data_IF_144976278997
#
_entry.id   IF_144976278997
#
_cell.length_a   1.000
_cell.length_b   1.000
_cell.length_c   1.000
_cell.angle_alpha   90.00
_cell.angle_beta   90.00
_cell.angle_gamma   90.00
#
_symmetry.space_group_name_H-M   'P 1'
#
loop_
_entity.id
_entity.type
_entity.pdbx_description
1 polymer ?
#
# COMPACT_ATOMS: atom_id res chain seq x y z
N UNK A 1 6.90 20.32 8.60
CA UNK A 1 6.71 19.80 7.00
C UNK A 1 7.12 19.40 6.09
N UNK A 2 7.71 18.04 6.33
CA UNK A 2 7.65 17.20 4.94
C UNK A 2 6.29 15.99 4.91
N UNK A 3 5.86 15.93 6.71
CA UNK A 3 5.20 15.40 6.74
C UNK A 3 3.48 15.92 6.45
N UNK A 4 3.33 17.21 6.26
CA UNK A 4 1.84 17.54 5.49
C UNK A 4 1.91 17.75 4.46
N UNK A 5 2.35 17.73 3.85
CA UNK A 5 2.84 17.82 1.95
C UNK A 5 2.48 16.51 1.68
N UNK A 6 3.06 15.09 2.42
CA UNK A 6 2.81 13.71 2.02
C UNK A 6 1.38 13.09 2.50
N UNK A 7 0.54 14.26 3.24
CA UNK A 7 -0.35 13.90 4.19
C UNK A 7 -1.34 14.36 2.62
N UNK A 8 -1.11 15.45 2.71
CA UNK A 8 -2.37 16.23 1.45
C UNK A 8 -2.36 15.39 0.05
N UNK A 9 -0.99 15.07 -0.31
CA UNK A 9 -0.89 14.02 -1.43
C UNK A 9 -1.28 12.50 -1.32
N UNK A 10 -1.62 12.37 -0.28
CA UNK A 10 -2.03 10.56 -0.19
C UNK A 10 -3.37 10.91 0.21
N UNK A 11 -3.84 12.14 0.95
CA UNK A 11 -4.92 12.09 0.90
C UNK A 11 -5.71 12.50 -0.17
N UNK A 12 -5.29 13.23 -0.99
CA UNK A 12 -5.88 14.09 -2.57
C UNK A 12 -5.87 12.57 -3.16
N UNK A 13 -4.61 11.63 -3.18
CA UNK A 13 -4.37 10.43 -4.23
C UNK A 13 -5.87 9.19 -3.88
N UNK A 14 -6.31 9.28 -2.46
CA UNK A 14 -7.23 8.34 -1.72
C UNK A 14 -8.68 8.88 -2.52
N UNK A 15 -8.88 10.58 -2.21
CA UNK A 15 -10.13 11.04 -2.94
C UNK A 15 -10.45 10.81 -4.35
N UNK A 16 -8.99 10.85 -4.99
CA UNK A 16 -9.16 10.90 -6.44
C UNK A 16 -9.60 8.90 -6.90
N UNK A 17 -9.07 8.49 -5.82
CA UNK A 17 -9.25 7.38 -6.35
C UNK A 17 -11.21 6.64 -5.93
N UNK A 18 -11.26 7.59 -4.78
CA UNK A 18 -13.10 7.03 -4.44
C UNK A 18 -14.10 7.94 -5.68
N UNK A 19 -13.25 8.89 -6.00
CA UNK A 19 -13.86 9.23 -7.35
C UNK A 19 -14.03 8.27 -7.97
N UNK A 20 -13.05 7.89 -9.04
CA UNK A 20 -12.91 7.23 -10.10
C UNK A 20 -13.96 5.79 -9.72
N UNK A 21 -14.12 5.59 -8.39
CA UNK A 21 -14.43 4.32 -8.19
C UNK A 21 -16.06 4.18 -8.39
N UNK A 22 -16.41 5.77 -7.59
CA UNK A 22 -18.04 6.33 -7.68
C UNK A 22 -18.60 6.21 -9.10
N UNK A 23 -17.51 6.79 -9.89
CA UNK A 23 -17.84 7.37 -11.55
C UNK A 23 -17.98 5.53 -11.87
N UNK A 24 -16.92 4.85 -11.67
CA UNK A 24 -16.73 3.31 -12.26
C UNK A 24 -18.08 2.49 -11.95
N UNK A 25 -18.38 2.66 -10.58
CA UNK A 25 -19.56 1.81 -10.00
C UNK A 25 -20.85 2.35 -10.72
N UNK A 26 -20.98 3.62 -10.62
CA UNK A 26 -22.32 4.31 -11.28
C UNK A 26 -22.60 3.81 -13.24
N UNK A 27 -21.51 3.51 -13.63
CA UNK A 27 -21.50 2.45 -14.97
C UNK A 27 -21.53 1.31 -15.06
N UNK A 28 -21.00 0.47 -14.20
CA UNK A 28 -20.96 -1.20 -13.89
C UNK A 28 -21.72 -1.60 -12.66
N UNK A 29 -23.18 -2.08 -12.92
CA UNK A 29 -23.84 -2.93 -11.55
C UNK A 29 -23.59 -3.53 -11.72
N UNK A 30 -22.48 -4.59 -11.92
CA UNK A 30 -21.83 -6.20 -11.86
C UNK A 30 -20.71 -5.95 -11.12
N UNK A 31 -20.48 -6.50 -9.89
CA UNK A 31 -19.31 -6.56 -9.08
C UNK A 31 -18.23 -7.58 -10.53
N UNK A 32 -17.11 -7.32 -10.94
CA UNK A 32 -16.12 -7.40 -11.50
C UNK A 32 -14.77 -7.69 -10.83
N UNK A 33 -14.03 -8.13 -11.42
CA UNK A 33 -12.30 -8.51 -11.26
C UNK A 33 -11.76 -7.33 -10.94
N UNK A 34 -12.04 -5.99 -11.77
CA UNK A 34 -11.50 -4.46 -11.99
C UNK A 34 -12.45 -3.79 -10.64
N UNK A 35 -13.61 -4.18 -10.12
CA UNK A 35 -14.50 -3.54 -8.85
C UNK A 35 -13.35 -3.99 -7.14
N UNK A 36 -13.33 -5.49 -7.08
CA UNK A 36 -12.79 -6.03 -6.26
C UNK A 36 -11.33 -5.58 -5.90
N UNK A 37 -10.38 -5.86 -6.81
CA UNK A 37 -9.35 -4.76 -7.10
C UNK A 37 -9.33 -3.94 -6.59
N UNK A 38 -9.96 -2.51 -6.73
CA UNK A 38 -10.02 -1.49 -6.59
C UNK A 38 -10.50 -1.13 -5.10
N UNK A 39 -11.66 -1.65 -4.66
CA UNK A 39 -11.82 -1.69 -3.59
C UNK A 39 -10.86 -2.01 -2.13
N UNK A 40 -10.10 -3.23 -2.36
CA UNK A 40 -9.13 -4.00 -1.69
C UNK A 40 -7.76 -2.73 -1.38
N UNK A 41 -7.52 -1.66 -2.94
CA UNK A 41 -6.53 -0.89 -3.35
C UNK A 41 -6.84 0.55 -2.37
N UNK A 42 -8.05 0.67 -2.40
CA UNK A 42 -8.48 1.98 -1.00
C UNK A 42 -8.39 2.06 0.08
N UNK A 43 -9.06 0.23 0.29
CA UNK A 43 -8.55 -0.07 2.09
C UNK A 43 -7.21 -0.07 2.13
N UNK A 44 -6.67 -0.32 1.53
CA UNK A 44 -5.30 -0.89 2.29
C UNK A 44 -4.66 0.65 2.19
N UNK A 45 -4.92 1.80 1.04
CA UNK A 45 -4.32 3.01 1.37
C UNK A 45 -4.73 4.20 2.97
N UNK A 46 -6.30 3.69 2.63
CA UNK A 46 -6.67 4.13 4.08
C UNK A 46 -5.95 3.66 5.58
N UNK A 47 -5.85 2.19 5.10
CA UNK A 47 -4.83 1.85 6.52
C UNK A 47 -3.60 2.39 6.44
N UNK A 48 -2.77 2.31 5.48
CA UNK A 48 -1.57 2.77 5.14
C UNK A 48 -1.70 4.20 5.56
N UNK A 49 -2.53 5.57 5.08
CA UNK A 49 -2.16 6.68 5.49
C UNK A 49 -2.87 6.80 7.27
N UNK A 50 -3.53 5.65 7.94
CA UNK A 50 -3.72 5.38 9.47
C UNK A 50 -2.05 4.83 9.91
N UNK A 51 -1.70 4.49 9.64
CA UNK A 51 -0.38 3.58 10.52
C UNK A 51 0.75 4.84 10.03
N UNK A 52 1.08 5.23 8.78
CA UNK A 52 1.61 6.83 8.78
C UNK A 52 1.50 7.32 10.22
N UNK A 53 0.73 8.01 9.90
CA UNK A 53 0.08 8.93 11.21
C UNK A 53 0.73 8.22 12.29
N UNK A 54 0.31 7.24 12.50
CA UNK A 54 0.37 6.48 13.98
C UNK A 54 1.95 6.56 14.53
N UNK A 55 2.65 5.59 13.26
CA UNK A 55 3.86 5.70 13.76
C UNK A 55 4.85 6.69 13.38
N UNK A 56 4.72 8.14 12.80
CA UNK A 56 5.44 9.32 12.88
C UNK A 56 4.59 10.11 13.97
N UNK A 57 3.99 10.07 15.22
CA UNK A 57 3.43 10.22 15.63
C UNK A 57 3.74 10.21 17.48
N UNK A 58 4.43 8.60 17.18
CA UNK A 58 4.78 8.29 18.92
C UNK A 58 6.44 7.80 18.99
N UNK A 59 6.97 7.78 18.02
CA UNK A 59 8.84 7.50 18.40
C UNK A 59 9.15 9.14 18.72
N UNK A 60 8.97 9.58 17.65
CA UNK A 60 9.93 11.00 18.06
C UNK A 60 11.59 10.74 17.39
N UNK A 61 11.36 9.36 16.82
CA UNK A 61 13.18 8.79 16.31
C UNK A 61 12.51 8.74 14.66
N UNK A 62 13.38 9.64 13.90
CA UNK A 62 12.30 10.16 12.13
C UNK A 62 12.92 8.78 11.77
N UNK A 63 14.07 8.17 12.22
CA UNK A 63 15.34 6.98 11.85
C UNK A 63 14.23 5.66 12.13
N UNK A 64 13.89 5.15 12.97
CA UNK A 64 13.07 4.45 13.73
C UNK A 64 11.65 4.32 12.80
N UNK A 65 10.89 5.53 13.20
CA UNK A 65 9.38 5.55 12.35
C UNK A 65 9.54 5.21 10.99
N UNK A 66 10.51 5.21 10.24
CA UNK A 66 10.65 4.78 8.96
C UNK A 66 10.69 3.75 8.53
N UNK A 67 11.57 3.20 9.26
CA UNK A 67 11.76 1.65 9.33
C UNK A 67 10.26 0.86 9.93
N UNK A 68 9.57 1.35 10.82
CA UNK A 68 8.22 0.53 11.11
C UNK A 68 7.54 0.94 10.31
N UNK A 69 7.81 2.12 9.81
CA UNK A 69 6.98 2.41 7.98
C UNK A 69 7.06 1.37 7.37
N UNK A 70 7.63 1.58 6.55
CA UNK A 70 8.05 0.92 5.24
C UNK A 70 7.70 -1.25 5.80
N UNK A 71 7.93 -1.09 7.18
CA UNK A 71 7.84 -2.71 7.43
C UNK A 71 6.35 -2.69 6.98
N UNK A 72 5.11 -1.96 8.14
CA UNK A 72 3.89 -1.96 8.06
C UNK A 72 3.31 -1.73 6.51
N UNK A 73 4.61 -0.74 5.80
CA UNK A 73 3.61 -0.35 4.37
C UNK A 73 3.61 -1.74 3.68
N UNK A 74 4.57 -2.34 3.85
CA UNK A 74 5.24 -4.42 2.92
C UNK A 74 3.97 -5.31 3.50
N UNK A 75 3.44 -5.88 4.71
CA UNK A 75 3.00 -6.05 5.20
C UNK A 75 1.26 -5.78 4.70
N UNK A 76 0.63 -4.48 4.80
CA UNK A 76 -0.26 -4.13 4.48
C UNK A 76 -0.48 -4.18 2.61
N UNK A 77 0.55 -3.92 1.74
CA UNK A 77 0.47 -4.30 0.56
C UNK A 77 0.43 -5.82 0.15
N UNK A 78 1.16 -6.90 1.46
CA UNK A 78 0.68 -8.02 1.08
C UNK A 78 -0.44 -9.04 1.37
N UNK A 79 -1.14 -8.00 2.21
CA UNK A 79 -2.73 -8.32 2.19
C UNK A 79 -3.37 -7.73 1.57
N UNK A 80 -3.14 -6.55 1.19
CA UNK A 80 -3.83 -6.33 -0.50
C UNK A 80 -3.94 -7.48 -1.26
N UNK A 81 -2.86 -8.15 -1.47
CA UNK A 81 -2.86 -8.70 -2.88
C UNK A 81 -3.33 -10.19 -2.49
N UNK A 82 -3.36 -10.80 -1.07
CA UNK A 82 -3.74 -11.38 -0.22
C UNK A 82 -5.57 -11.77 -0.07
N UNK A 83 -6.03 -10.38 -0.23
CA UNK A 83 -7.45 -10.36 0.19
C UNK A 83 -8.15 -9.80 -1.58
N UNK A 84 -7.15 -9.80 -2.31
CA UNK A 84 -7.89 -9.92 -3.75
C UNK A 84 -8.11 -11.02 -4.34
N UNK A 85 -6.73 -12.39 -3.96
CA UNK A 85 -7.67 -13.18 -4.08
C UNK A 85 -8.06 -14.16 -3.90
N UNK A 86 -8.33 -13.53 -2.38
CA UNK A 86 -9.74 -14.09 -1.70
C UNK A 86 -10.36 -14.23 -1.71
N UNK A 87 -11.06 -12.41 -2.18
CA UNK A 87 -12.50 -12.25 -2.38
C UNK A 87 -12.69 -12.74 -3.94
N UNK A 88 -12.17 -12.86 -4.99
CA UNK A 88 -12.28 -13.57 -6.45
C UNK A 88 -12.51 -14.69 -5.90
N UNK A 89 -12.01 -15.80 -4.99
CA UNK A 89 -12.23 -16.73 -4.88
C UNK A 89 -13.26 -17.09 -4.28
N UNK A 90 -14.19 -16.43 -3.49
CA UNK A 90 -14.90 -16.13 -2.69
C UNK A 90 -16.64 -15.80 -3.63
N UNK A 91 -16.09 -14.82 -4.76
CA UNK A 91 -17.15 -14.60 -5.95
C UNK A 91 -17.20 -15.05 -6.59
N UNK A 92 -16.13 -16.08 -6.97
CA UNK A 92 -16.28 -17.26 -8.21
C UNK A 92 -16.03 -16.90 -9.11
N UNK A 93 -15.30 -15.09 -9.11
CA UNK A 93 -15.16 -14.16 -10.18
C UNK A 93 -13.28 -14.95 -10.53
N UNK A 94 -12.90 -14.46 -11.82
CA UNK A 94 -11.66 -15.13 -12.63
C UNK A 94 -11.02 -13.74 -12.66
N UNK A 95 -9.87 -14.11 -12.12
CA UNK A 95 -9.03 -12.52 -12.02
C UNK A 95 -8.61 -11.97 -13.69
N UNK A 96 -8.64 -10.59 -14.04
CA UNK A 96 -8.87 -10.32 -15.14
C UNK A 96 -7.66 -10.01 -15.48
N UNK A 97 -7.17 -9.36 -16.62
CA UNK A 97 -6.23 -8.77 -17.18
C UNK A 97 -5.68 -7.64 -16.21
N UNK A 98 -6.33 -6.55 -16.07
CA UNK A 98 -6.68 -5.28 -14.72
C UNK A 98 -6.34 -5.67 -13.43
N UNK A 99 -6.95 -7.08 -12.96
CA UNK A 99 -6.56 -7.26 -11.51
C UNK A 99 -5.60 -8.16 -11.11
N UNK A 100 -4.95 -8.65 -12.18
CA UNK A 100 -3.35 -9.20 -12.45
C UNK A 100 -2.64 -7.74 -12.37
N UNK A 101 -2.49 -6.50 -13.35
CA UNK A 101 -1.90 -5.59 -13.14
C UNK A 101 -1.65 -4.91 -11.77
N UNK A 102 -3.07 -5.07 -11.02
CA UNK A 102 -2.87 -4.65 -10.03
C UNK A 102 -2.39 -5.23 -8.83
N UNK A 103 -2.45 -6.48 -8.94
CA UNK A 103 -2.03 -7.47 -7.93
C UNK A 103 -0.07 -7.35 -8.20
N UNK A 104 0.09 -7.53 -9.71
CA UNK A 104 1.70 -7.24 -10.08
C UNK A 104 2.36 -5.96 -9.34
N UNK A 105 1.50 -4.90 -9.34
CA UNK A 105 1.92 -3.86 -9.12
C UNK A 105 2.38 -3.65 -7.33
N UNK A 106 1.12 -4.12 -6.93
CA UNK A 106 1.35 -4.42 -5.43
C UNK A 106 2.67 -5.30 -5.03
N UNK A 107 3.16 -6.01 -5.73
CA UNK A 107 4.05 -6.81 -5.21
C UNK A 107 5.41 -6.19 -5.33
N UNK A 108 5.24 -5.20 -6.97
CA UNK A 108 6.58 -5.08 -7.02
C UNK A 108 6.78 -3.62 -6.32
N UNK A 109 5.41 -3.14 -5.33
CA UNK A 109 5.46 -1.96 -4.35
C UNK A 109 5.66 -2.51 -2.99
N UNK A 110 5.67 -3.94 -2.63
CA UNK A 110 6.46 -4.00 -1.57
C UNK A 110 7.68 -4.76 -1.30
N UNK A 111 7.77 -5.24 -2.53
CA UNK A 111 9.56 -5.24 -3.14
C UNK A 111 9.83 -4.33 -2.90
N UNK A 112 9.87 -3.17 -3.62
CA UNK A 112 10.69 -1.84 -3.48
C UNK A 112 10.95 -1.35 -1.74
N UNK A 113 9.77 -1.55 -1.40
CA UNK A 113 9.84 -1.60 0.47
C UNK A 113 10.34 -2.21 1.15
N UNK A 114 10.72 -3.51 0.68
CA UNK A 114 11.89 -4.27 0.85
C UNK A 114 13.17 -3.74 1.05
N UNK A 115 13.84 -3.85 -0.39
CA UNK A 115 14.42 -3.29 -1.10
C UNK A 115 15.23 -2.16 0.02
N UNK A 116 14.35 -1.03 0.18
CA UNK A 116 14.52 0.36 1.31
C UNK A 116 14.69 -0.26 2.49
N UNK A 117 14.12 -1.53 3.25
CA UNK A 117 14.75 -1.98 4.62
C UNK A 117 16.40 -2.62 4.25
N UNK A 118 16.59 -3.52 3.26
CA UNK A 118 17.57 -4.05 3.09
C UNK A 118 18.93 -2.89 2.96
N UNK A 119 18.57 -1.76 2.01
CA UNK A 119 19.75 -0.98 1.72
C UNK A 119 20.04 -0.41 3.16
N UNK A 120 19.25 -0.22 4.15
CA UNK A 120 19.36 0.15 5.46
C UNK A 120 20.29 -0.48 6.08
N UNK A 121 20.00 -1.97 6.02
CA UNK A 121 21.02 -2.31 7.32
C UNK A 121 22.38 -2.95 6.80
N UNK A 122 22.37 -3.27 5.25
CA UNK A 122 23.39 -3.30 4.74
C UNK A 122 24.34 -1.98 4.78
N UNK A 123 23.94 -0.79 4.79
CA UNK A 123 24.80 0.76 5.07
C UNK A 123 24.66 0.47 6.54
N UNK A 124 24.48 0.12 7.05
CA UNK A 124 24.67 -0.48 9.16
C UNK A 124 25.27 -1.15 9.10
N UNK A 125 25.60 -2.01 8.77
CA UNK A 125 26.91 -3.59 8.55
C UNK A 125 27.76 -2.86 8.47
N UNK A 126 27.88 -2.06 7.07
CA UNK A 126 29.16 -1.50 6.36
C UNK A 126 29.91 -0.80 7.45
N UNK A 127 28.87 0.63 7.90
CA UNK A 127 29.51 1.43 8.99
C UNK A 127 30.06 1.29 10.62
N UNK A 128 29.56 -0.19 11.32
CA UNK A 128 29.86 -0.77 11.98
C UNK A 128 31.29 -1.47 11.79
N UNK A 129 31.46 -1.97 10.62
CA UNK A 129 33.10 -2.57 10.36
C UNK A 129 34.02 -1.58 10.22
N UNK A 130 33.98 -0.45 10.12
CA UNK A 130 35.02 0.27 9.59
C UNK A 130 35.01 1.55 10.98
N UNK A 131 34.67 0.85 12.24
CA UNK A 131 34.91 1.43 13.39
C UNK A 131 35.87 0.37 14.33
#
# INVERSE_FOLDING_TARGET
MWNEYIYTFSLASILLGLFCFAVWVNKNSKINSSTISFIVWVFASIIAAIVERLVFSVTGDISLDRYIWYCSLSVIILLAVFLIAKAHEIEGIKINRDGAVICLGFIALALVQIARLADKEILRTFAMNEM
#
